data_IF_189284471120
#
_entry.id   IF_189284471120
#
_cell.length_a   1.000
_cell.length_b   1.000
_cell.length_c   1.000
_cell.angle_alpha   90.00
_cell.angle_beta   90.00
_cell.angle_gamma   90.00
#
_symmetry.space_group_name_H-M   'P 1'
#
loop_
_entity.id
_entity.type
_entity.pdbx_description
1 polymer ?
#
# COMPACT_ATOMS: atom_id res chain seq x y z
N UNK A 1 -11.27 -4.86 9.23
CA UNK A 1 -11.22 -6.37 8.85
C UNK A 1 -10.89 -7.48 9.20
N UNK A 2 -12.03 -8.16 9.24
CA UNK A 2 -12.00 -9.44 10.25
C UNK A 2 -11.15 -10.43 9.48
N UNK A 3 -10.43 -10.57 8.04
CA UNK A 3 -9.66 -11.30 7.75
C UNK A 3 -8.22 -11.22 8.59
N UNK A 4 -7.61 -10.02 7.74
CA UNK A 4 -6.24 -9.52 8.43
C UNK A 4 -7.41 -8.76 9.69
N UNK A 5 -7.09 -9.01 10.74
CA UNK A 5 -6.97 -8.32 11.90
C UNK A 5 -6.15 -7.30 12.19
N UNK A 6 -6.05 -6.02 11.77
CA UNK A 6 -5.14 -4.77 11.85
C UNK A 6 -4.47 -4.78 12.60
N UNK A 7 -4.36 -4.90 14.17
CA UNK A 7 -3.67 -5.11 15.00
C UNK A 7 -2.72 -6.40 15.00
N UNK A 8 -3.08 -7.28 14.24
CA UNK A 8 -2.52 -8.40 13.98
C UNK A 8 -1.29 -7.89 13.06
N UNK A 9 -1.51 -7.28 11.36
CA UNK A 9 -0.65 -6.57 11.04
C UNK A 9 -0.18 -5.90 11.52
N UNK A 10 -0.48 -4.81 12.49
CA UNK A 10 0.66 -3.68 13.08
C UNK A 10 1.78 -4.56 13.79
N UNK A 11 1.68 -5.79 14.36
CA UNK A 11 2.91 -6.25 15.14
C UNK A 11 4.00 -6.31 13.53
N UNK A 12 3.32 -6.05 12.69
CA UNK A 12 5.29 -5.57 11.65
C UNK A 12 6.19 -4.42 12.02
N UNK A 13 5.85 -3.14 13.10
CA UNK A 13 6.30 -2.92 13.86
C UNK A 13 7.43 -3.52 14.16
N UNK A 14 6.94 -4.77 15.42
CA UNK A 14 8.27 -5.49 15.95
C UNK A 14 9.00 -6.51 15.10
N UNK A 15 8.72 -6.58 14.11
CA UNK A 15 9.51 -7.93 13.09
C UNK A 15 10.55 -7.05 11.96
N UNK A 16 9.96 -5.55 11.32
CA UNK A 16 10.82 -5.00 10.92
C UNK A 16 12.11 -4.39 10.82
N UNK A 17 13.05 -4.92 10.11
CA UNK A 17 14.72 -3.89 10.79
C UNK A 17 14.38 -3.05 9.33
N UNK A 18 13.50 -2.37 9.13
CA UNK A 18 13.56 -1.11 7.79
C UNK A 18 13.63 0.07 9.01
N UNK A 19 14.13 0.92 8.03
CA UNK A 19 14.83 2.06 9.02
C UNK A 19 13.64 3.25 9.57
N UNK A 20 12.88 3.19 8.32
CA UNK A 20 11.62 4.10 8.64
C UNK A 20 9.90 3.35 7.93
N UNK A 21 9.18 3.09 8.42
CA UNK A 21 7.78 2.00 8.38
C UNK A 21 6.46 3.41 8.73
N UNK A 22 5.98 3.14 7.28
CA UNK A 22 4.54 4.04 7.61
C UNK A 22 3.24 2.89 7.68
N UNK A 23 2.93 3.43 8.20
CA UNK A 23 1.50 2.55 8.57
C UNK A 23 0.26 2.82 8.61
N UNK A 24 -0.85 2.70 7.72
CA UNK A 24 -1.89 3.11 6.63
C UNK A 24 -2.64 2.22 7.70
N UNK A 25 -3.92 2.59 8.19
CA UNK A 25 -5.36 2.42 8.89
C UNK A 25 -6.16 2.81 8.12
N UNK A 26 -6.92 1.92 7.14
CA UNK A 26 -8.12 2.33 6.06
C UNK A 26 -9.37 1.81 7.04
N UNK A 27 -10.25 3.29 6.36
CA UNK A 27 -11.64 2.05 6.87
C UNK A 27 -12.51 1.79 5.91
N UNK A 28 -12.84 0.51 6.35
CA UNK A 28 -13.75 -0.53 5.67
C UNK A 28 -13.27 -2.08 5.82
N UNK A 29 -14.63 -2.80 5.47
CA UNK A 29 -13.62 -4.47 5.58
C UNK A 29 -12.54 -4.79 4.71
N UNK A 30 -11.88 -6.03 4.58
CA UNK A 30 -11.01 -6.31 3.92
C UNK A 30 -10.96 -5.84 2.52
N UNK A 31 -11.66 -6.14 1.98
CA UNK A 31 -11.68 -5.82 0.06
C UNK A 31 -11.97 -4.04 0.15
N UNK A 32 -13.03 -3.70 1.11
CA UNK A 32 -13.53 -2.11 0.84
C UNK A 32 -12.63 -1.23 1.42
N UNK A 33 -12.13 -1.40 2.49
CA UNK A 33 -10.59 -0.35 2.38
C UNK A 33 -9.47 -0.73 1.61
N UNK A 34 -9.14 -1.45 1.56
CA UNK A 34 -7.75 -1.84 0.34
C UNK A 34 -8.63 -1.08 -1.41
N UNK A 35 -9.59 -1.22 -1.53
CA UNK A 35 -10.58 -0.84 -2.87
C UNK A 35 -10.65 0.45 -1.78
N UNK A 36 -9.95 1.44 -2.70
CA UNK A 36 -10.24 3.34 -2.04
C UNK A 36 -9.77 3.82 -3.69
N UNK A 37 -10.92 4.13 -4.46
CA UNK A 37 -10.71 5.09 -5.55
C UNK A 37 -10.81 6.19 -5.22
N UNK A 38 -9.72 7.11 -5.68
CA UNK A 38 -9.29 8.68 -5.18
C UNK A 38 -10.99 9.54 -5.17
N UNK A 39 -11.49 9.25 -6.00
CA UNK A 39 -12.63 10.07 -6.50
C UNK A 39 -14.17 9.28 -5.40
N UNK A 40 -13.75 8.96 -4.54
CA UNK A 40 -14.39 8.48 -3.49
C UNK A 40 -14.16 9.09 -1.91
N UNK A 41 -14.94 10.52 -2.00
CA UNK A 41 -14.74 11.20 -0.72
C UNK A 41 -15.18 10.60 0.58
N UNK A 42 -16.04 9.65 0.70
CA UNK A 42 -16.54 9.05 1.82
C UNK A 42 -15.13 8.04 2.85
N UNK A 43 -13.82 7.41 1.85
CA UNK A 43 -12.64 7.39 2.27
C UNK A 43 -12.38 7.85 3.40
N UNK A 44 -12.07 7.52 3.99
CA UNK A 44 -10.55 8.22 5.48
C UNK A 44 -9.86 7.25 5.98
N UNK A 45 -8.48 7.23 6.44
CA UNK A 45 -7.67 6.56 6.58
C UNK A 45 -6.76 7.41 7.64
N UNK A 46 -5.93 6.99 8.52
CA UNK A 46 -5.24 7.47 9.55
C UNK A 46 -3.73 6.68 9.47
N UNK A 47 -2.74 7.22 9.05
CA UNK A 47 -1.57 7.47 8.97
C UNK A 47 -0.27 7.93 10.00
N UNK A 48 0.57 7.18 10.15
CA UNK A 48 1.76 7.69 10.94
C UNK A 48 2.92 6.68 10.58
N UNK A 49 4.19 7.94 10.52
CA UNK A 49 5.57 7.21 9.85
C UNK A 49 6.43 6.57 10.98
N UNK A 50 6.84 5.54 11.78
CA UNK A 50 7.78 5.53 12.52
C UNK A 50 9.02 5.05 11.83
N UNK A 51 10.46 5.63 12.75
CA UNK A 51 11.32 5.84 12.07
C UNK A 51 12.51 5.14 13.07
N UNK A 52 13.67 4.91 12.98
CA UNK A 52 14.36 3.84 13.60
C UNK A 52 14.71 4.47 14.54
N UNK A 53 15.16 4.46 15.99
CA UNK A 53 15.41 4.72 17.25
C UNK A 53 13.95 5.28 17.82
N UNK A 54 12.76 5.54 17.29
CA UNK A 54 11.88 6.04 17.84
C UNK A 54 11.07 4.78 18.93
N UNK A 55 10.20 5.15 20.00
CA UNK A 55 9.36 4.60 20.72
C UNK A 55 8.55 3.71 20.17
N UNK A 56 8.37 2.28 20.58
CA UNK A 56 7.13 1.66 20.42
C UNK A 56 6.12 2.02 20.72
N UNK A 57 5.00 2.33 19.60
CA UNK A 57 3.43 2.73 19.91
C UNK A 57 2.85 1.76 20.11
N UNK A 58 2.16 1.27 21.08
CA UNK A 58 1.23 -0.15 20.97
C UNK A 58 -0.28 0.67 20.09
N UNK A 59 -0.96 -0.40 19.94
CA UNK A 59 -1.84 -0.35 18.49
C UNK A 59 -3.02 0.84 19.17
N UNK A 60 -3.51 0.57 20.30
CA UNK A 60 -4.44 1.26 21.04
C UNK A 60 -4.08 2.50 20.65
N UNK A 61 -2.98 2.93 21.57
CA UNK A 61 -2.40 4.60 21.47
C UNK A 61 -2.38 5.08 20.42
N UNK A 62 -1.68 3.97 19.25
CA UNK A 62 -1.49 4.69 17.59
C UNK A 62 -2.55 4.77 16.98
N UNK A 63 -3.60 4.21 17.72
CA UNK A 63 -4.95 4.44 16.68
C UNK A 63 -6.09 5.95 17.52
N UNK A 64 -5.33 6.22 18.56
CA UNK A 64 -5.82 7.52 19.07
C UNK A 64 -4.53 8.99 18.80
N UNK A 65 -3.39 8.64 18.68
CA UNK A 65 -2.25 9.87 18.11
C UNK A 65 -2.43 9.79 16.80
N UNK A 66 -2.48 8.63 15.54
CA UNK A 66 -2.14 8.73 14.11
C UNK A 66 -2.86 9.83 13.82
N UNK A 67 -2.87 10.68 12.54
CA UNK A 67 -3.21 11.27 12.22
C UNK A 67 -4.46 11.11 11.41
N UNK A 68 -5.92 11.62 11.56
CA UNK A 68 -7.14 11.57 10.26
C UNK A 68 -7.01 11.93 9.15
N UNK A 69 -7.10 11.48 8.08
CA UNK A 69 -7.25 11.83 6.20
C UNK A 69 -8.63 11.44 6.48
N UNK A 70 -8.94 12.53 5.11
CA UNK A 70 -10.39 12.40 4.27
C UNK A 70 -9.84 11.87 2.99
N UNK A 71 -10.24 11.17 2.25
CA UNK A 71 -10.34 10.90 0.72
C UNK A 71 -9.25 9.12 0.71
N UNK A 72 -8.72 9.03 -0.46
CA UNK A 72 -8.08 7.76 -0.71
C UNK A 72 -7.12 7.55 -0.27
N UNK A 73 -6.37 6.80 0.30
CA UNK A 73 -5.09 6.26 1.07
C UNK A 73 -4.19 6.24 -0.38
N UNK A 74 -4.57 5.58 -1.43
CA UNK A 74 -3.77 5.30 -2.30
C UNK A 74 -2.89 6.80 -2.84
N UNK A 75 -3.23 8.28 -2.93
CA UNK A 75 -2.48 9.05 -2.63
C UNK A 75 -1.27 9.46 -2.01
N UNK A 76 -1.13 9.56 -0.82
CA UNK A 76 -0.03 9.22 0.40
C UNK A 76 0.95 8.37 -0.46
N UNK A 77 0.36 6.90 -0.50
CA UNK A 77 1.51 6.04 -1.09
C UNK A 77 1.25 6.30 -2.46
N UNK A 78 1.00 6.65 -3.36
CA UNK A 78 1.25 7.38 -4.70
C UNK A 78 2.65 8.04 -4.65
N UNK A 79 2.74 9.09 -3.69
CA UNK A 79 3.53 10.12 -3.37
C UNK A 79 4.63 9.38 -2.51
N UNK A 80 4.59 8.55 -1.84
CA UNK A 80 5.55 8.04 -1.03
C UNK A 80 6.53 7.19 -2.30
N UNK A 81 5.74 6.22 -3.29
CA UNK A 81 6.45 5.30 -4.68
C UNK A 81 7.34 6.65 -5.20
N UNK A 82 6.45 7.72 -5.82
CA UNK A 82 7.42 8.62 -6.69
C UNK A 82 9.06 9.16 -6.07
N UNK A 83 8.88 9.58 -4.64
CA UNK A 83 10.01 10.00 -3.48
C UNK A 83 10.91 8.87 -3.91
N UNK A 84 10.32 7.41 -3.58
CA UNK A 84 11.61 5.94 -3.44
C UNK A 84 11.34 5.38 -4.70
N UNK A 85 11.21 6.32 -5.95
CA UNK A 85 11.46 5.46 -7.48
C UNK A 85 12.37 6.71 -8.60
N UNK A 86 13.20 6.34 -8.89
CA UNK A 86 14.42 6.97 -9.46
C UNK A 86 13.93 7.21 -10.93
N UNK A 87 13.90 8.13 -11.41
CA UNK A 87 13.90 8.64 -12.48
C UNK A 87 12.57 9.26 -13.19
N UNK A 88 12.68 10.03 -14.88
CA UNK A 88 11.43 9.64 -15.30
C UNK A 88 11.96 9.45 -16.69
N UNK A 89 11.14 8.01 -17.42
CA UNK A 89 11.93 7.75 -19.38
C UNK A 89 10.56 7.53 -19.43
N UNK A 90 10.64 7.66 -20.95
CA UNK A 90 9.70 7.12 -22.06
C UNK A 90 8.93 5.67 -21.53
N UNK A 91 7.97 5.40 -21.30
CA UNK A 91 7.89 4.03 -21.59
C UNK A 91 8.25 3.05 -22.44
N UNK A 92 8.83 1.93 -21.91
CA UNK A 92 9.37 0.98 -22.62
C UNK A 92 8.41 0.39 -23.44
N UNK A 93 8.74 -0.22 -24.74
CA UNK A 93 7.91 -1.13 -25.80
C UNK A 93 7.13 -2.06 -24.70
N UNK A 94 6.13 -2.62 -25.04
CA UNK A 94 5.74 -4.36 -25.27
C UNK A 94 6.97 -5.12 -24.65
N UNK A 95 7.01 -5.89 -23.45
CA UNK A 95 7.89 -7.34 -23.98
C UNK A 95 9.50 -6.92 -24.13
N UNK A 96 10.37 -7.70 -24.11
CA UNK A 96 11.87 -7.74 -24.46
C UNK A 96 12.36 -8.79 -25.30
N UNK A 97 11.92 -9.08 -26.64
CA UNK A 97 12.52 -10.38 -27.44
C UNK A 97 14.15 -10.44 -26.84
N UNK A 98 14.79 -9.64 -27.05
CA UNK A 98 16.41 -9.41 -27.12
C UNK A 98 16.40 -10.48 -25.67
N UNK A 99 15.68 -9.78 -24.72
CA UNK A 99 16.08 -10.36 -23.11
C UNK A 99 15.26 -11.60 -23.18
N UNK A 100 15.18 -12.21 -24.15
CA UNK A 100 14.01 -13.73 -23.72
C UNK A 100 12.35 -13.58 -23.80
N UNK A 101 12.17 -12.22 -22.74
CA UNK A 101 10.60 -11.70 -22.99
C UNK A 101 9.81 -11.31 -24.04
N UNK A 102 9.22 -12.41 -24.63
CA UNK A 102 8.00 -12.54 -25.71
C UNK A 102 6.92 -11.76 -25.25
N UNK A 103 6.05 -11.25 -25.98
CA UNK A 103 5.15 -11.52 -25.82
C UNK A 103 4.07 -12.38 -26.05
N UNK A 104 3.34 -12.68 -24.72
CA UNK A 104 2.25 -13.96 -24.99
C UNK A 104 1.10 -14.13 -25.53
N UNK A 105 0.58 -12.60 -25.19
CA UNK A 105 -0.54 -12.30 -25.85
C UNK A 105 -1.49 -11.16 -24.78
N UNK A 106 -2.50 -10.44 -25.05
CA UNK A 106 -3.20 -9.16 -24.04
C UNK A 106 -3.15 -9.69 -22.76
N UNK A 107 -3.07 -8.76 -21.97
CA UNK A 107 -4.04 -9.08 -20.56
C UNK A 107 -5.71 -8.74 -20.57
N UNK A 108 -5.90 -10.01 -19.74
CA UNK A 108 -5.76 -10.13 -18.39
C UNK A 108 -4.65 -11.70 -18.62
N UNK A 109 -4.49 -12.22 -20.23
CA UNK A 109 -4.27 -13.91 -19.89
C UNK A 109 -5.18 -14.68 -19.74
N UNK A 110 -4.63 -16.08 -19.75
CA UNK A 110 -5.33 -16.94 -20.09
C UNK A 110 -5.58 -17.94 -18.31
N UNK A 111 -4.84 -17.06 -17.03
CA UNK A 111 -5.07 -18.67 -16.30
C UNK A 111 -5.86 -17.98 -15.01
N UNK A 112 -5.93 -15.97 -15.17
CA UNK A 112 -7.12 -16.00 -14.20
C UNK A 112 -8.57 -16.22 -15.00
N UNK A 113 -9.50 -16.76 -15.77
CA UNK A 113 -10.35 -17.54 -16.64
C UNK A 113 -10.45 -19.17 -16.49
N UNK A 114 -8.76 -19.35 -15.91
CA UNK A 114 -9.37 -21.25 -14.94
C UNK A 114 -10.12 -21.92 -13.95
N UNK A 115 -10.98 -22.25 -14.21
CA UNK A 115 -11.72 -22.70 -13.09
C UNK A 115 -11.40 -24.03 -11.91
#
# INVERSE_FOLDING_TARGET
>A
DHVAPWRSVYKFHLMSDAPEVTFVLTSGGHNTGILSEPQNPRRTYQMLTQREGEQYIDPDRWLEEAPRFNGSWWLPWQEWLKTNSTGQTAPPQMGAPEKGLRILGDAPGTYVHQI
#
